data_IF_324013205145
#
_entry.id   IF_324013205145
#
_cell.length_a   1.000
_cell.length_b   1.000
_cell.length_c   1.000
_cell.angle_alpha   90.00
_cell.angle_beta   90.00
_cell.angle_gamma   90.00
#
_symmetry.space_group_name_H-M   'P 1'
#
loop_
_entity.id
_entity.type
_entity.pdbx_description
1 polymer ?
#
# COMPACT_ATOMS: atom_id res chain seq x y z
N UNK A 1 -9.90 9.74 -3.08
CA UNK A 1 -10.96 9.31 -4.20
C UNK A 1 -10.35 7.72 -4.62
N UNK A 2 -11.11 7.11 -5.52
CA UNK A 2 -10.83 5.94 -5.92
C UNK A 2 -10.81 5.62 -7.01
N UNK A 3 -9.77 4.67 -7.38
CA UNK A 3 -9.94 4.49 -9.03
C UNK A 3 -9.27 3.13 -9.42
N UNK A 4 -9.47 2.35 -10.46
CA UNK A 4 -8.97 1.08 -10.28
C UNK A 4 -8.94 0.21 -11.60
N UNK A 5 -8.40 -0.44 -12.25
CA UNK A 5 -8.62 -1.06 -13.89
C UNK A 5 -9.39 -2.35 -13.65
N UNK A 6 -9.55 -2.41 -14.86
CA UNK A 6 -11.10 -3.38 -15.04
C UNK A 6 -10.55 -4.79 -14.19
N UNK A 7 -9.19 -5.19 -14.03
CA UNK A 7 -9.12 -6.21 -13.37
C UNK A 7 -9.43 -6.41 -12.19
N UNK A 8 -9.00 -5.48 -11.50
CA UNK A 8 -9.37 -5.17 -9.83
C UNK A 8 -10.72 -5.05 -9.88
N UNK A 9 -11.53 -4.33 -10.44
CA UNK A 9 -13.35 -4.42 -10.92
C UNK A 9 -13.68 -6.01 -10.43
N UNK A 10 -13.21 -6.62 -11.34
CA UNK A 10 -13.32 -8.16 -11.39
C UNK A 10 -13.55 -8.64 -10.23
N UNK A 11 -11.89 -8.74 -9.89
CA UNK A 11 -11.70 -9.28 -8.68
C UNK A 11 -12.49 -8.81 -7.33
N UNK A 12 -13.07 -7.88 -7.29
CA UNK A 12 -14.17 -7.21 -6.58
C UNK A 12 -15.15 -7.55 -6.44
N UNK A 13 -15.42 -7.77 -7.67
CA UNK A 13 -16.89 -8.22 -8.18
C UNK A 13 -17.09 -10.06 -7.92
N UNK A 14 -16.17 -10.12 -7.71
CA UNK A 14 -16.02 -11.76 -7.38
C UNK A 14 -15.95 -12.23 -5.93
N UNK A 15 -14.97 -11.42 -5.30
CA UNK A 15 -14.97 -11.10 -3.43
C UNK A 15 -16.48 -11.20 -3.26
N UNK A 16 -17.11 -10.44 -3.68
CA UNK A 16 -19.00 -9.82 -3.18
C UNK A 16 -19.54 -10.87 -3.48
N UNK A 17 -19.38 -11.70 -4.26
CA UNK A 17 -20.41 -12.88 -4.42
C UNK A 17 -19.75 -13.88 -3.76
N UNK A 18 -18.86 -13.87 -3.45
CA UNK A 18 -18.38 -14.96 -2.17
C UNK A 18 -18.08 -14.75 -0.77
N UNK A 19 -18.39 -13.12 -0.77
CA UNK A 19 -18.53 -12.92 0.95
C UNK A 19 -19.42 -13.41 1.56
N UNK A 20 -20.90 -13.98 1.12
CA UNK A 20 -21.99 -14.44 1.51
C UNK A 20 -21.59 -15.99 1.98
N UNK A 21 -20.25 -16.36 2.08
CA UNK A 21 -19.75 -17.60 2.62
C UNK A 21 -19.20 -17.46 3.85
N UNK A 22 -18.15 -16.78 4.23
CA UNK A 22 -17.23 -16.68 4.86
C UNK A 22 -17.54 -16.05 6.31
N UNK A 23 -17.26 -16.98 6.98
CA UNK A 23 -16.61 -16.97 8.36
C UNK A 23 -15.86 -15.72 9.03
N UNK A 24 -16.13 -15.43 10.16
CA UNK A 24 -15.39 -14.15 11.22
C UNK A 24 -14.07 -15.01 11.35
N UNK A 25 -12.89 -14.62 10.31
CA UNK A 25 -11.45 -14.86 10.66
C UNK A 25 -11.45 -13.86 11.81
N UNK A 26 -10.15 -13.97 12.62
CA UNK A 26 -9.33 -12.94 13.50
C UNK A 26 -7.25 -12.12 12.86
N UNK A 27 -8.33 -11.18 12.39
CA UNK A 27 -6.99 -10.39 12.39
C UNK A 27 -5.87 -9.51 13.16
N UNK A 28 -6.03 -10.12 14.85
CA UNK A 28 -5.45 -9.20 14.83
C UNK A 28 -4.14 -9.41 15.24
N UNK A 29 -3.08 -9.77 14.60
CA UNK A 29 -1.90 -9.99 14.38
C UNK A 29 -1.52 -9.25 13.51
N UNK A 30 -2.64 -8.47 12.71
CA UNK A 30 -1.69 -7.55 11.18
C UNK A 30 -2.10 -5.89 11.88
N UNK A 31 -2.64 -5.90 13.36
CA UNK A 31 -2.63 -4.16 14.19
C UNK A 31 -1.63 -3.68 13.85
N UNK A 32 -0.23 -4.19 13.74
CA UNK A 32 1.08 -3.54 13.68
C UNK A 32 0.94 -3.24 11.77
N UNK A 33 0.58 -3.69 11.31
CA UNK A 33 0.66 -3.11 9.58
C UNK A 33 -0.71 -2.71 9.63
N UNK A 34 -2.07 -2.71 10.07
CA UNK A 34 -3.35 -1.74 9.50
C UNK A 34 -2.75 -0.23 10.42
N UNK A 35 -2.54 -0.39 11.36
CA UNK A 35 -1.84 0.82 12.18
C UNK A 35 -0.52 1.13 12.13
N UNK A 36 0.74 1.35 11.38
CA UNK A 36 1.91 1.33 10.93
C UNK A 36 2.08 2.33 11.66
N UNK A 37 3.39 2.26 12.37
CA UNK A 37 4.43 3.23 12.85
C UNK A 37 4.82 4.15 11.38
N UNK A 38 4.69 5.65 10.90
CA UNK A 38 5.07 6.24 10.01
C UNK A 38 5.68 7.29 10.54
N UNK A 39 7.36 7.74 10.27
CA UNK A 39 8.21 8.56 10.04
C UNK A 39 8.31 9.34 8.94
N UNK A 40 8.23 10.78 9.61
CA UNK A 40 8.84 11.89 8.15
C UNK A 40 10.64 11.77 8.42
N UNK A 41 10.70 11.75 7.00
CA UNK A 41 12.44 12.24 7.12
C UNK A 41 12.99 12.90 5.98
N UNK A 42 13.47 14.48 5.63
CA UNK A 42 13.36 14.67 4.86
C UNK A 42 11.98 15.08 3.38
N UNK A 43 11.34 15.16 4.11
CA UNK A 43 9.64 15.25 3.51
C UNK A 43 9.22 14.43 2.72
N UNK A 44 9.87 12.85 3.16
CA UNK A 44 9.35 11.68 2.74
C UNK A 44 8.58 10.95 3.78
N UNK A 45 7.54 10.09 3.97
CA UNK A 45 6.96 9.29 5.21
C UNK A 45 7.03 8.06 4.91
N UNK A 46 8.02 7.49 5.56
CA UNK A 46 8.15 5.89 5.61
C UNK A 46 7.76 5.17 6.93
N UNK A 47 7.48 3.98 6.22
CA UNK A 47 6.71 3.30 6.88
C UNK A 47 8.05 2.60 7.90
N UNK A 48 7.87 2.67 9.30
CA UNK A 48 8.60 2.28 10.50
C UNK A 48 8.30 1.00 11.32
N UNK A 49 7.72 -0.18 10.79
CA UNK A 49 7.13 -1.52 10.74
C UNK A 49 7.52 -1.85 12.11
N UNK A 50 9.30 -1.99 12.65
CA UNK A 50 9.48 -2.37 13.69
C UNK A 50 10.05 -1.54 14.53
N UNK A 51 10.06 0.12 14.12
CA UNK A 51 10.34 1.25 15.28
C UNK A 51 12.02 1.29 14.71
N UNK A 52 12.24 0.46 14.05
CA UNK A 52 14.24 0.38 13.72
C UNK A 52 14.58 1.31 12.85
N UNK A 53 14.33 2.39 12.28
CA UNK A 53 14.08 3.10 10.88
C UNK A 53 15.40 4.07 12.25
N UNK A 54 16.91 4.85 11.54
CA UNK A 54 18.09 5.45 12.31
C UNK A 54 17.88 6.70 11.17
N UNK A 55 17.25 7.40 11.17
CA UNK A 55 17.28 8.58 10.14
C UNK A 55 19.04 9.38 10.28
N UNK A 56 19.73 9.23 10.97
CA UNK A 56 21.42 9.48 11.04
C UNK A 56 21.45 8.50 9.93
N UNK A 57 21.72 7.28 9.48
CA UNK A 57 22.04 6.14 8.72
C UNK A 57 21.70 6.57 7.29
N UNK A 58 20.72 7.29 7.06
CA UNK A 58 20.58 8.01 5.85
C UNK A 58 21.21 8.36 4.57
N UNK A 59 21.96 7.57 3.59
CA UNK A 59 22.55 8.79 2.98
C UNK A 59 21.95 9.05 1.74
N UNK A 60 21.75 9.95 1.90
CA UNK A 60 20.80 10.93 0.73
C UNK A 60 21.03 10.84 -0.63
N UNK A 61 22.74 10.92 -0.78
CA UNK A 61 23.15 11.15 -2.24
C UNK A 61 22.77 9.62 -2.67
N UNK A 62 23.42 8.45 -2.23
CA UNK A 62 23.30 7.16 -2.43
C UNK A 62 21.68 7.13 -2.73
N UNK A 63 20.73 7.14 -1.91
CA UNK A 63 19.32 6.92 -2.55
C UNK A 63 18.97 8.09 -3.59
N UNK A 64 19.34 9.07 -3.66
CA UNK A 64 18.97 9.51 -4.89
C UNK A 64 19.39 9.54 -6.08
N UNK A 65 20.52 8.66 -6.14
CA UNK A 65 21.17 8.60 -7.31
C UNK A 65 20.56 6.65 -7.19
N UNK A 66 19.96 5.96 -6.18
CA UNK A 66 19.11 4.54 -6.77
C UNK A 66 17.61 5.06 -7.39
N UNK A 67 16.72 5.91 -6.91
CA UNK A 67 15.38 5.92 -6.73
C UNK A 67 15.41 7.44 -7.40
N UNK A 68 16.29 7.91 -7.98
CA UNK A 68 15.76 9.21 -8.97
C UNK A 68 15.26 10.41 -8.56
N UNK A 69 14.13 10.36 -7.13
CA UNK A 69 13.36 11.04 -7.06
C UNK A 69 12.99 10.89 -5.32
N UNK A 70 12.29 11.62 -4.97
CA UNK A 70 11.11 11.06 -3.05
C UNK A 70 10.34 10.23 -3.78
N UNK A 71 9.49 10.85 -4.75
CA UNK A 71 8.15 9.73 -4.95
C UNK A 71 8.74 8.22 -4.68
N UNK A 72 9.74 8.41 -5.82
CA UNK A 72 10.42 6.98 -6.47
C UNK A 72 11.02 6.06 -4.84
N UNK A 73 11.78 6.76 -4.03
CA UNK A 73 12.40 6.19 -2.70
C UNK A 73 11.18 6.15 -1.84
N UNK A 74 10.21 6.79 -1.75
CA UNK A 74 9.18 6.49 -0.70
C UNK A 74 8.26 5.20 -1.12
N UNK A 75 7.88 5.38 -2.66
CA UNK A 75 6.66 4.33 -2.63
C UNK A 75 7.85 2.45 -2.51
N UNK A 76 9.00 2.86 -2.85
CA UNK A 76 10.12 1.44 -2.45
C UNK A 76 10.18 1.59 -1.22
N UNK A 77 10.60 2.06 -0.32
CA UNK A 77 10.18 2.11 0.88
C UNK A 77 9.00 1.54 1.95
N UNK A 78 7.64 2.20 1.13
CA UNK A 78 6.58 1.90 1.98
C UNK A 78 6.02 0.77 0.94
N UNK A 79 6.44 -0.31 0.21
CA UNK A 79 6.34 -1.83 0.03
C UNK A 79 5.65 -2.34 1.11
N UNK A 80 4.71 -2.86 1.22
CA UNK A 80 4.31 -3.91 2.12
C UNK A 80 3.47 -5.40 1.28
N UNK A 81 4.28 -6.58 1.34
CA UNK A 81 3.56 -7.75 1.05
C UNK A 81 2.60 -8.48 1.81
N UNK A 82 1.15 -8.26 1.77
CA UNK A 82 0.38 -8.69 2.62
C UNK A 82 0.57 -10.27 3.17
N UNK A 83 0.91 -11.03 1.64
CA UNK A 83 1.29 -12.21 2.01
C UNK A 83 2.39 -13.01 2.88
N UNK A 84 3.77 -11.73 3.06
CA UNK A 84 4.71 -12.03 4.04
C UNK A 84 4.51 -12.03 5.51
N UNK A 85 3.13 -11.43 6.02
CA UNK A 85 2.22 -11.12 7.37
C UNK A 85 1.52 -12.17 7.96
N UNK A 86 1.20 -13.00 6.78
CA UNK A 86 -0.19 -14.04 6.77
C UNK A 86 0.96 -15.58 7.02
N UNK A 87 0.61 -15.93 8.32
CA UNK A 87 1.09 -17.71 8.72
C UNK A 87 -0.03 -18.76 8.65
N UNK A 88 -1.20 -18.16 7.71
CA UNK A 88 -2.60 -19.21 7.67
C UNK A 88 -2.24 -19.37 6.44
N UNK A 89 -1.47 -20.67 6.28
CA UNK A 89 -1.53 -21.88 4.73
C UNK A 89 -2.93 -22.14 3.92
N UNK A 90 -4.17 -21.62 4.63
CA UNK A 90 -5.37 -21.81 4.71
C UNK A 90 -6.27 -20.45 4.16
N UNK A 91 -5.25 -19.64 3.85
CA UNK A 91 -5.81 -18.38 3.09
C UNK A 91 -5.64 -18.27 2.08
N UNK A 92 -7.15 -17.95 1.71
CA UNK A 92 -7.73 -17.94 0.57
C UNK A 92 -7.33 -16.60 -0.15
N UNK A 93 -7.37 -16.38 -1.57
CA UNK A 93 -6.85 -15.20 -2.85
C UNK A 93 -8.06 -13.94 -2.16
N UNK A 94 -9.20 -14.78 -1.45
CA UNK A 94 -10.03 -13.35 -1.03
C UNK A 94 -9.84 -12.92 -0.06
N UNK A 95 -9.19 -14.12 1.03
CA UNK A 95 -8.97 -13.82 2.30
C UNK A 95 -7.75 -12.69 2.43
N UNK A 96 -6.89 -12.79 1.75
CA UNK A 96 -5.37 -11.75 1.23
C UNK A 96 -6.00 -10.46 0.66
N UNK A 97 -6.78 -10.78 0.01
CA UNK A 97 -7.59 -9.12 -0.50
C UNK A 97 -8.13 -8.66 0.77
N UNK A 98 -9.18 -9.21 1.30
CA UNK A 98 -9.75 -8.89 2.68
C UNK A 98 -9.17 -8.16 3.35
N UNK A 99 -7.49 -8.69 4.14
CA UNK A 99 -6.60 -8.14 4.66
C UNK A 99 -5.88 -7.00 3.91
N UNK A 100 -5.47 -6.65 2.62
CA UNK A 100 -5.35 -6.27 1.70
C UNK A 100 -6.34 -4.74 2.14
N UNK A 101 -7.26 -4.85 1.90
CA UNK A 101 -8.53 -3.64 1.67
C UNK A 101 -8.30 -2.98 3.25
N UNK A 102 -8.34 -4.03 4.05
CA UNK A 102 -8.23 -3.64 5.41
C UNK A 102 -7.56 -2.88 5.86
N UNK A 103 -5.96 -3.38 5.40
CA UNK A 103 -4.61 -2.58 5.68
C UNK A 103 -4.32 -1.45 5.02
N UNK A 104 -5.05 -1.25 3.72
CA UNK A 104 -5.00 0.08 3.03
C UNK A 104 -5.89 0.72 3.60
N UNK A 105 -7.23 0.78 4.34
CA UNK A 105 -8.48 1.58 4.91
C UNK A 105 -7.46 2.03 6.39
N UNK A 106 -6.75 1.34 7.09
CA UNK A 106 -6.07 1.54 8.31
C UNK A 106 -5.00 2.44 7.53
N UNK A 107 -4.05 2.53 6.61
CA UNK A 107 -3.22 3.33 6.29
C UNK A 107 -3.57 4.61 5.91
N UNK A 108 -4.57 4.75 5.06
CA UNK A 108 -5.77 5.69 4.66
C UNK A 108 -5.65 6.90 6.30
N UNK A 109 -6.03 6.18 6.92
CA UNK A 109 -6.52 7.11 8.16
C UNK A 109 -5.96 7.12 9.17
N UNK A 110 -4.69 6.41 8.65
CA UNK A 110 -3.05 7.14 9.68
C UNK A 110 -2.85 8.11 8.77
N UNK A 111 -2.51 8.07 7.79
CA UNK A 111 -1.99 9.49 6.69
C UNK A 111 -2.97 10.30 6.82
N UNK A 112 -4.29 10.62 7.02
CA UNK A 112 -5.09 11.39 6.98
C UNK A 112 -4.58 11.77 8.69
N UNK A 113 -4.93 11.14 9.80
CA UNK A 113 -5.08 11.27 10.72
C UNK A 113 -3.87 12.31 11.73
N UNK A 114 -2.08 11.78 11.35
CA UNK A 114 -1.10 12.30 11.17
C UNK A 114 -0.43 12.81 10.34
N UNK A 115 -0.71 13.50 9.29
CA UNK A 115 -0.31 14.25 8.55
C UNK A 115 -1.13 14.96 7.55
N UNK A 116 -2.29 15.67 8.23
CA UNK A 116 -3.06 16.37 7.88
C UNK A 116 -2.18 17.52 6.87
N UNK A 117 -3.09 17.80 5.72
CA UNK A 117 -2.05 18.88 4.49
C UNK A 117 -1.21 18.06 3.62
N UNK A 118 -1.49 17.05 3.57
CA UNK A 118 -0.19 16.31 3.05
C UNK A 118 -1.17 15.17 1.84
N UNK A 119 -0.95 15.61 0.52
CA UNK A 119 -1.99 14.49 -0.22
C UNK A 119 -0.94 13.05 -0.27
N UNK A 120 -1.54 11.96 -0.42
CA UNK A 120 -0.89 10.56 -0.44
C UNK A 120 -1.87 9.81 -1.46
N UNK A 121 -0.90 8.85 -2.02
CA UNK A 121 -1.51 7.89 -2.96
C UNK A 121 -1.35 6.33 -2.31
N UNK A 122 -1.81 6.04 -1.84
CA UNK A 122 -2.33 4.69 -1.44
C UNK A 122 -2.45 3.52 -2.40
N UNK A 123 -1.72 2.76 -3.12
CA UNK A 123 -1.36 1.66 -4.49
C UNK A 123 -2.24 0.29 -3.56
N UNK A 124 -3.04 -0.47 -4.04
CA UNK A 124 -3.16 -1.89 -3.85
C UNK A 124 -2.94 -2.62 -5.48
N UNK A 125 -1.68 -3.53 -5.82
CA UNK A 125 -1.62 -4.14 -6.80
C UNK A 125 -1.71 -5.67 -6.15
N UNK A 126 -2.13 -6.41 -6.78
CA UNK A 126 -2.80 -7.76 -6.75
C UNK A 126 -1.93 -8.97 -7.89
N UNK A 127 -1.30 -9.61 -7.96
CA UNK A 127 -1.09 -10.71 -9.35
C UNK A 127 -1.47 -11.86 -8.99
N UNK A 128 -0.67 -12.84 -9.32
CA UNK A 128 -0.94 -14.40 -9.18
C UNK A 128 -0.76 -15.01 -7.55
N UNK A 129 0.41 -14.46 -7.73
CA UNK A 129 0.76 -14.74 -6.20
C UNK A 129 0.69 -13.75 -5.30
N UNK A 130 1.06 -12.41 -5.19
CA UNK A 130 1.11 -11.42 -3.86
C UNK A 130 -0.13 -10.38 -4.00
N UNK A 131 -0.11 -9.71 -2.91
CA UNK A 131 -1.14 -8.80 -2.74
C UNK A 131 0.05 -7.72 -2.21
N UNK A 132 0.58 -6.85 -2.87
CA UNK A 132 1.08 -5.40 -2.21
C UNK A 132 0.74 -4.00 -2.29
N UNK A 133 0.84 -3.46 -1.16
CA UNK A 133 0.36 -2.16 -1.21
C UNK A 133 1.84 -1.30 -1.05
N UNK A 134 1.52 -0.04 -1.62
CA UNK A 134 2.51 0.82 -1.14
C UNK A 134 1.45 1.92 -1.19
N UNK A 135 2.57 3.20 -0.29
CA UNK A 135 2.25 4.50 -0.51
C UNK A 135 2.67 5.83 -0.41
N UNK A 136 2.76 6.69 -1.34
CA UNK A 136 3.49 7.77 -1.61
C UNK A 136 2.83 8.99 -1.17
N UNK A 137 3.55 10.41 -1.19
CA UNK A 137 3.01 11.29 -1.48
C UNK A 137 3.19 12.02 -2.76
N UNK A 138 1.87 12.86 -3.30
CA UNK A 138 1.46 13.21 -4.63
C UNK A 138 2.64 14.55 -4.10
N UNK A 139 3.41 14.39 -5.36
CA UNK A 139 4.53 15.70 -5.26
C UNK A 139 4.07 16.22 -6.79
N UNK A 140 3.60 17.17 -7.55
CA UNK A 140 3.13 18.04 -8.65
C UNK A 140 4.65 18.04 -9.37
N UNK A 141 5.68 18.20 -8.82
CA UNK A 141 6.84 18.63 -9.78
C UNK A 141 7.90 17.46 -9.78
N UNK A 142 7.00 16.22 -9.63
CA UNK A 142 7.74 15.03 -9.30
C UNK A 142 6.99 13.76 -10.54
N UNK A 143 7.18 13.12 -11.25
CA UNK A 143 6.66 11.49 -11.67
C UNK A 143 6.10 11.12 -10.81
N UNK A 144 4.80 10.84 -11.26
CA UNK A 144 4.30 9.65 -10.58
C UNK A 144 4.74 8.32 -10.61
N UNK A 145 4.46 7.18 -9.66
CA UNK A 145 5.08 6.14 -9.11
C UNK A 145 4.46 5.27 -10.45
N UNK A 146 2.97 5.34 -10.53
CA UNK A 146 2.06 4.69 -11.54
C UNK A 146 1.63 5.54 -12.93
N UNK A 147 1.80 4.62 -13.57
CA UNK A 147 1.13 5.20 -15.20
C UNK A 147 -0.20 5.65 -14.85
N UNK A 148 -0.87 7.12 -15.22
CA UNK A 148 -2.03 7.16 -15.18
C UNK A 148 -3.11 6.51 -15.87
N UNK A 149 -2.34 5.70 -17.01
CA UNK A 149 -3.03 4.76 -17.55
C UNK A 149 -3.20 3.45 -16.73
N UNK A 150 -3.87 2.92 -16.06
CA UNK A 150 -3.81 1.44 -14.78
C UNK A 150 -4.11 0.70 -15.90
N UNK A 151 -4.56 0.77 -17.01
CA UNK A 151 -4.62 -0.23 -18.06
C UNK A 151 -4.05 -0.79 -18.50
N UNK A 152 -3.11 -0.69 -18.49
CA UNK A 152 -1.73 -1.00 -19.56
C UNK A 152 -1.02 -1.68 -18.52
N UNK A 153 -1.34 -1.77 -16.97
CA UNK A 153 -0.83 -2.99 -16.35
C UNK A 153 -1.96 -4.30 -16.54
N UNK A 154 -1.24 -5.36 -17.59
CA UNK A 154 -2.27 -6.10 -17.95
C UNK A 154 -2.28 -7.69 -17.18
N UNK A 155 -1.10 -7.96 -16.41
CA UNK A 155 -1.16 -8.72 -15.16
C UNK A 155 -1.13 -8.29 -14.48
N UNK A 156 -1.65 -7.39 -13.70
CA UNK A 156 -1.79 -7.39 -11.97
C UNK A 156 -3.46 -6.34 -12.15
N UNK A 157 -3.87 -6.60 -11.27
CA UNK A 157 -5.45 -6.09 -10.40
C UNK A 157 -4.52 -4.79 -9.69
N UNK A 158 -5.11 -2.99 -10.04
CA UNK A 158 -4.61 -2.11 -9.24
C UNK A 158 -5.48 -1.26 -8.94
N UNK A 159 -6.04 -1.29 -7.46
CA UNK A 159 -6.62 -0.20 -7.02
C UNK A 159 -5.67 1.21 -6.38
N UNK A 160 -5.83 2.66 -6.98
CA UNK A 160 -5.62 3.19 -6.01
C UNK A 160 -6.38 4.44 -5.06
N UNK A 161 -6.00 4.84 -4.20
CA UNK A 161 -6.94 5.37 -3.09
C UNK A 161 -6.20 6.56 -2.65
N UNK A 162 -6.68 7.98 -3.02
CA UNK A 162 -6.21 9.45 -2.99
C UNK A 162 -6.43 9.61 -1.44
N UNK A 163 -5.55 9.76 -0.59
CA UNK A 163 -6.31 10.50 0.99
C UNK A 163 -5.59 12.24 0.96
N UNK A 164 -6.65 12.89 1.06
CA UNK A 164 -6.58 14.30 1.18
C UNK A 164 -6.47 15.31 2.50
#
# INVERSE_FOLDING_TARGET
MEYNNRNMSDLKSDLFRNLISMTNKNFSQLEKIIYPKIVEVRECFILDLEGELKIENINWERIMKFHKDKTGYEASCNELRVNDYIKDINMTRDDILICALQIMEGWENQLRKCFPGHKFLIVLSCDDQYATLRFYKERPEEKNWLSHDLEGYKDQAIMVKEVL
#
